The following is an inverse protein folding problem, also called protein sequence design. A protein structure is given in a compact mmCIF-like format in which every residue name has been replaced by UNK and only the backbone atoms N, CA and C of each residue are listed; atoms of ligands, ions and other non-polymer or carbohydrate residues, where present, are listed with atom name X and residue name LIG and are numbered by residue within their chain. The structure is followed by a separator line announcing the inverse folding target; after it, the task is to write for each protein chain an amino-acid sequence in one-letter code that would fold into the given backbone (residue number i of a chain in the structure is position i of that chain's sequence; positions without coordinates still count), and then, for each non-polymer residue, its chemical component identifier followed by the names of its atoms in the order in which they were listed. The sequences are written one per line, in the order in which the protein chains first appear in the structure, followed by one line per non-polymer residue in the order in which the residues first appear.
data_IF_688603936145
#
_entry.id   IF_688603936145
#
_cell.length_a   1.000
_cell.length_b   1.000
_cell.length_c   1.000
_cell.angle_alpha   90.00
_cell.angle_beta   90.00
_cell.angle_gamma   90.00
#
_symmetry.space_group_name_H-M   'P 1'
#
loop_
_entity.id
_entity.type
_entity.pdbx_description
1 polymer ?
#
# COMPACT_ATOMS: atom_id res chain seq x y z
N UNK A 1 19.07 -17.51 -9.07
CA UNK A 1 18.63 -18.32 -9.39
C UNK A 1 17.66 -18.30 -10.52
N UNK A 2 18.23 -18.82 -11.67
CA UNK A 2 16.88 -18.81 -12.88
C UNK A 2 15.91 -19.95 -12.77
N UNK A 3 16.23 -20.74 -11.89
CA UNK A 3 15.19 -22.45 -12.38
C UNK A 3 14.01 -22.16 -11.12
N UNK A 4 13.65 -20.91 -10.78
CA UNK A 4 12.67 -20.70 -9.70
C UNK A 4 11.33 -21.13 -9.74
N UNK A 5 10.52 -22.08 -9.53
CA UNK A 5 9.56 -22.53 -10.29
C UNK A 5 8.36 -22.05 -9.35
N UNK A 6 8.14 -21.55 -8.35
CA UNK A 6 7.39 -20.95 -7.45
C UNK A 6 7.86 -19.66 -6.67
N UNK A 7 6.96 -18.85 -7.05
CA UNK A 7 6.91 -17.41 -6.06
C UNK A 7 5.82 -17.46 -4.80
N UNK A 8 5.55 -17.47 -3.66
CA UNK A 8 4.83 -17.55 -2.90
C UNK A 8 4.68 -16.40 -2.03
N UNK A 9 3.42 -15.61 -2.44
CA UNK A 9 3.15 -14.31 -1.48
C UNK A 9 2.18 -14.56 -0.73
N UNK A 10 2.88 -14.92 0.74
CA UNK A 10 1.86 -15.28 1.91
C UNK A 10 0.79 -14.19 1.86
N UNK A 11 1.29 -13.28 2.64
CA UNK A 11 1.10 -11.73 2.46
C UNK A 11 0.89 -11.25 1.32
N UNK A 12 -0.34 -10.22 0.94
CA UNK A 12 -0.87 -9.43 0.07
C UNK A 12 0.50 -8.86 -0.37
N UNK A 13 1.17 -8.11 -1.40
CA UNK A 13 2.65 -7.35 -1.33
C UNK A 13 1.57 -5.58 -1.47
N UNK A 14 2.55 -5.00 -1.11
CA UNK A 14 2.02 -3.38 -0.93
C UNK A 14 1.61 -2.57 -1.86
N UNK A 15 2.36 -2.98 -3.50
CA UNK A 15 1.77 -2.85 -4.81
C UNK A 15 2.13 -3.59 -5.74
N UNK A 16 1.68 -3.29 -6.59
CA UNK A 16 1.71 -3.92 -7.95
C UNK A 16 3.17 -3.98 -8.65
N UNK A 17 3.60 -3.02 -8.59
CA UNK A 17 5.25 -3.01 -8.72
C UNK A 17 5.97 -4.05 -7.89
N UNK A 18 5.96 -4.03 -7.14
CA UNK A 18 6.67 -4.70 -6.21
C UNK A 18 6.00 -6.25 -6.19
N UNK A 19 5.05 -6.57 -6.38
CA UNK A 19 4.43 -7.78 -6.88
C UNK A 19 5.01 -8.19 -8.05
N UNK A 20 5.01 -7.36 -9.09
CA UNK A 20 5.84 -7.66 -10.82
C UNK A 20 7.06 -8.34 -10.56
N UNK A 21 7.84 -7.42 -9.69
CA UNK A 21 9.70 -7.66 -9.73
C UNK A 21 9.50 -8.81 -8.54
N UNK A 22 8.90 -9.50 -7.77
CA UNK A 22 9.17 -10.79 -7.09
C UNK A 22 8.68 -11.37 -7.92
N UNK A 23 7.50 -11.64 -8.26
CA UNK A 23 7.15 -12.82 -9.26
C UNK A 23 7.69 -13.40 -10.71
N UNK A 24 8.31 -11.99 -11.01
CA UNK A 24 9.36 -12.37 -12.20
C UNK A 24 10.65 -12.41 -11.50
N UNK A 25 10.38 -13.18 -10.39
CA UNK A 25 11.86 -14.11 -10.11
C UNK A 25 11.76 -15.73 -10.54
N UNK A 26 10.46 -16.11 -10.95
CA UNK A 26 10.61 -17.19 -11.32
C UNK A 26 10.81 -17.70 -12.92
N UNK A 27 10.53 -18.81 -13.19
CA UNK A 27 10.56 -18.99 -14.42
C UNK A 27 11.23 -18.35 -15.75
N UNK A 28 12.58 -17.98 -14.91
CA UNK A 28 13.89 -17.12 -15.85
C UNK A 28 14.35 -17.94 -16.90
N UNK A 29 15.04 -19.49 -16.84
CA UNK A 29 15.07 -20.88 -17.59
C UNK A 29 14.32 -20.67 -18.96
N UNK A 30 12.81 -20.00 -18.90
CA UNK A 30 11.97 -19.87 -19.96
C UNK A 30 11.19 -21.18 -19.18
N UNK A 31 11.20 -22.03 -18.30
CA UNK A 31 10.88 -22.94 -17.90
C UNK A 31 9.19 -22.24 -17.18
N UNK A 32 8.37 -23.22 -16.98
CA UNK A 32 7.10 -22.78 -15.96
C UNK A 32 7.21 -22.09 -14.42
N UNK A 33 6.55 -21.10 -14.15
CA UNK A 33 6.75 -20.65 -13.11
C UNK A 33 5.39 -19.99 -12.70
N UNK A 34 5.19 -20.80 -11.07
CA UNK A 34 3.64 -20.51 -10.72
C UNK A 34 3.87 -19.55 -9.68
N UNK A 35 3.11 -18.50 -10.06
CA UNK A 35 3.06 -17.60 -8.89
C UNK A 35 1.66 -17.65 -8.00
N UNK A 36 1.84 -17.48 -6.50
CA UNK A 36 0.53 -17.45 -5.93
C UNK A 36 0.88 -16.69 -5.14
N UNK A 37 -0.31 -16.07 -4.55
CA UNK A 37 -0.53 -15.13 -3.86
C UNK A 37 -1.90 -15.00 -2.76
N UNK A 38 -1.42 -15.39 -1.71
CA UNK A 38 -2.76 -15.45 -0.77
C UNK A 38 -3.02 -13.32 -0.04
N UNK A 39 -4.30 -13.75 -0.30
CA UNK A 39 -5.02 -12.73 -0.14
C UNK A 39 -6.09 -12.51 0.87
N UNK A 40 -5.85 -11.85 2.05
CA UNK A 40 -6.89 -11.38 3.02
C UNK A 40 -6.86 -9.64 2.70
N UNK A 41 -8.61 -9.38 3.11
CA UNK A 41 -8.65 -7.66 3.01
C UNK A 41 -8.34 -7.25 4.49
N UNK A 42 -7.80 -8.00 5.19
CA UNK A 42 -7.80 -7.65 6.90
C UNK A 42 -5.95 -7.70 6.90
N UNK A 43 -5.24 -7.92 5.73
CA UNK A 43 -3.55 -7.69 5.27
C UNK A 43 -3.63 -6.56 4.82
N UNK A 44 -4.90 -5.90 3.84
CA UNK A 44 -4.73 -4.17 3.82
C UNK A 44 -5.26 -2.95 4.64
N UNK A 45 -6.09 -4.03 5.35
CA UNK A 45 -6.39 -3.07 6.94
C UNK A 45 -4.62 -3.04 7.33
N UNK A 46 -4.10 -4.15 7.94
CA UNK A 46 -3.25 -4.09 8.81
C UNK A 46 -1.98 -3.14 8.15
N UNK A 47 -1.40 -2.96 6.41
CA UNK A 47 -0.76 -2.18 5.72
C UNK A 47 -1.14 -0.87 5.78
N UNK A 48 -3.06 -0.01 5.92
CA UNK A 48 -3.60 0.73 5.85
C UNK A 48 -3.19 1.49 7.41
N UNK A 49 -3.07 0.42 8.34
CA UNK A 49 -2.75 1.15 9.26
C UNK A 49 -1.34 1.75 10.14
N UNK A 50 -0.14 1.06 9.15
CA UNK A 50 1.18 1.48 9.38
C UNK A 50 1.35 2.69 8.57
N UNK A 51 0.46 3.26 7.72
CA UNK A 51 0.56 4.50 7.18
C UNK A 51 -0.13 5.50 7.92
N UNK A 52 -0.44 5.83 9.01
CA UNK A 52 -1.11 6.44 9.99
C UNK A 52 -0.08 7.43 10.67
N UNK A 53 0.93 7.25 10.79
CA UNK A 53 2.29 7.91 11.30
C UNK A 53 3.12 8.59 10.41
N UNK A 54 2.80 8.59 9.01
CA UNK A 54 3.67 8.62 8.09
C UNK A 54 3.25 10.43 7.32
N UNK A 55 3.71 10.94 6.86
CA UNK A 55 3.36 12.17 6.12
C UNK A 55 2.07 12.35 5.27
N UNK A 56 1.23 12.84 5.39
CA UNK A 56 -0.04 13.35 4.31
C UNK A 56 0.03 12.38 2.55
N UNK A 57 1.30 13.13 2.46
CA UNK A 57 1.63 12.84 0.87
C UNK A 57 1.82 11.70 0.45
N UNK A 58 2.82 10.78 1.76
CA UNK A 58 2.83 9.91 1.90
C UNK A 58 1.94 8.88 2.03
N UNK A 59 1.00 8.92 2.40
CA UNK A 59 -0.26 8.42 3.06
C UNK A 59 -1.54 8.32 2.08
N UNK A 60 -1.37 9.58 1.24
CA UNK A 60 -2.10 9.49 -0.10
C UNK A 60 -1.74 8.29 -1.31
N UNK A 61 -0.46 8.71 -1.14
CA UNK A 61 0.52 7.84 -2.11
C UNK A 61 0.20 6.24 -2.06
N UNK A 62 0.55 5.73 -0.41
CA UNK A 62 0.35 4.48 -0.25
C UNK A 62 -1.11 4.06 -0.55
N UNK A 63 -2.42 4.75 -0.28
CA UNK A 63 -3.47 4.45 -0.09
C UNK A 63 -3.82 4.13 -1.92
N UNK A 64 -3.09 4.95 -2.82
CA UNK A 64 -3.06 4.49 -4.15
C UNK A 64 -2.42 3.39 -4.76
N UNK A 65 -1.80 3.41 -4.37
CA UNK A 65 -0.85 1.49 -4.62
C UNK A 65 -1.44 0.64 -3.76
N UNK A 66 -2.18 0.34 -2.37
CA UNK A 66 -2.65 -0.31 -2.14
C UNK A 66 -3.81 -0.89 -2.35
N UNK A 67 -4.70 0.54 -3.04
CA UNK A 67 -5.49 0.45 -3.61
C UNK A 67 -5.82 -0.62 -5.12
N UNK A 68 -4.65 0.11 -5.86
CA UNK A 68 -4.75 -0.91 -6.78
C UNK A 68 -3.97 -2.49 -6.72
N UNK A 69 -3.44 -2.72 -5.91
CA UNK A 69 -2.92 -3.73 -5.10
C UNK A 69 -4.18 -4.86 -4.87
N UNK A 70 -5.39 -4.60 -4.29
CA UNK A 70 -6.84 -4.54 -3.83
C UNK A 70 -7.68 -5.14 -5.52
N UNK A 71 -7.43 -3.75 -6.22
CA UNK A 71 -8.41 -3.92 -6.95
C UNK A 71 -7.84 -4.83 -8.34
N UNK A 72 -6.47 -5.40 -8.49
CA UNK A 72 -5.91 -6.55 -8.86
C UNK A 72 -6.23 -7.74 -8.04
N UNK A 73 -6.43 -7.73 -7.14
CA UNK A 73 -6.67 -9.16 -6.88
C UNK A 73 -7.99 -9.18 -6.89
N UNK A 74 -8.89 -8.79 -6.53
CA UNK A 74 -10.63 -8.51 -6.13
C UNK A 74 -10.99 -8.96 -7.79
N UNK A 75 -10.60 -8.45 -8.82
CA UNK A 75 -10.75 -8.36 -10.27
C UNK A 75 -11.03 -9.92 -10.84
N UNK A 76 -12.41 -10.01 -11.80
CA UNK A 76 -12.65 -10.75 -12.81
C UNK A 76 -11.29 -10.50 -13.79
N UNK A 77 -11.21 -9.83 -14.24
CA UNK A 77 -10.45 -9.51 -15.89
C UNK A 77 -8.87 -10.41 -15.51
N UNK A 78 -8.87 -10.79 -16.71
CA UNK A 78 -7.53 -11.69 -17.14
C UNK A 78 -5.99 -10.97 -16.59
N UNK A 79 -5.53 -11.87 -15.13
CA UNK A 79 -4.39 -11.56 -14.44
C UNK A 79 -3.68 -10.44 -15.29
N UNK A 80 -2.97 -11.53 -16.17
CA UNK A 80 -1.57 -10.62 -17.50
C UNK A 80 -2.28 -9.43 -18.06
N UNK A 81 -3.41 -8.87 -18.34
CA UNK A 81 -3.69 -8.12 -18.83
C UNK A 81 -4.11 -7.06 -18.41
N UNK A 82 -4.39 -7.17 -17.13
CA UNK A 82 -4.07 -5.91 -16.22
C UNK A 82 -2.93 -5.79 -15.65
N UNK A 83 -1.92 -6.93 -15.16
CA UNK A 83 -0.47 -6.73 -15.41
C UNK A 83 -0.42 -5.75 -15.94
N UNK A 84 -0.28 -5.71 -17.62
CA UNK A 84 0.00 -5.04 -18.58
C UNK A 84 -0.32 -3.64 -19.11
N UNK A 85 -2.14 -3.57 -18.33
CA UNK A 85 -2.66 -2.24 -18.12
C UNK A 85 -1.54 -1.35 -17.50
N UNK A 86 -1.40 -1.80 -16.46
CA UNK A 86 -1.19 -0.73 -15.22
C UNK A 86 0.21 -0.32 -15.55
N UNK A 87 1.11 -1.12 -16.36
CA UNK A 87 2.68 -0.88 -16.80
C UNK A 87 2.35 0.01 -18.23
N UNK A 88 1.17 0.34 -18.69
CA UNK A 88 0.61 0.96 -19.70
C UNK A 88 0.94 0.33 -21.38
N UNK A 89 0.90 -1.28 -20.81
CA UNK A 89 1.72 -1.74 -22.09
C UNK A 89 -0.11 -2.47 -22.47
N UNK A 90 -0.37 -2.94 -24.16
CA UNK A 90 -1.86 -3.14 -24.69
C UNK A 90 -1.86 -4.81 -24.99
N UNK A 91 -2.19 -5.27 -24.20
CA UNK A 91 -2.54 -6.92 -24.57
C UNK A 91 -3.68 -7.39 -25.72
N UNK A 92 -3.67 -7.65 -26.76
CA UNK A 92 -3.72 -7.79 -27.48
C UNK A 92 -4.84 -9.03 -28.22
N UNK A 93 -4.83 -10.13 -27.14
CA UNK A 93 -5.39 -11.16 -26.97
C UNK A 93 -6.48 -11.00 -25.77
N UNK A 94 -7.91 -11.60 -26.41
CA UNK A 94 -8.90 -12.25 -25.56
C UNK A 94 -8.01 -12.09 -24.16
N UNK A 95 -7.84 -12.82 -23.32
CA UNK A 95 -7.19 -13.58 -22.51
C UNK A 95 -5.73 -14.19 -21.88
N UNK A 96 -5.38 -14.90 -20.98
CA UNK A 96 -3.92 -15.34 -21.18
C UNK A 96 -3.67 -16.76 -21.45
N UNK A 97 -5.10 -17.33 -21.35
CA UNK A 97 -5.13 -18.72 -21.01
C UNK A 97 -4.54 -20.07 -20.05
N UNK A 98 -3.88 -19.23 -18.62
CA UNK A 98 -3.09 -19.70 -17.84
C UNK A 98 -2.91 -19.12 -16.58
N UNK A 99 -4.04 -17.78 -15.76
CA UNK A 99 -4.01 -17.24 -14.76
C UNK A 99 -5.32 -18.13 -14.09
N UNK A 100 -5.36 -17.63 -12.65
CA UNK A 100 -6.74 -18.45 -12.48
C UNK A 100 -7.90 -17.61 -12.68
N UNK A 101 -7.96 -16.24 -13.13
CA UNK A 101 -9.14 -16.02 -13.84
C UNK A 101 -9.63 -16.23 -15.28
N UNK A 102 -8.97 -16.81 -15.58
CA UNK A 102 -8.84 -17.45 -17.33
C UNK A 102 -9.47 -19.09 -17.14
N UNK A 103 -8.60 -19.46 -16.15
CA UNK A 103 -9.20 -21.06 -16.29
C UNK A 103 -10.60 -20.99 -15.07
N UNK A 104 -10.86 -19.82 -14.21
CA UNK A 104 -11.72 -20.13 -13.65
C UNK A 104 -12.64 -19.26 -13.32
N UNK A 105 -13.57 -18.70 -14.77
CA UNK A 105 -14.41 -17.29 -15.31
C UNK A 105 -15.05 -17.24 -13.80
N UNK A 106 -14.90 -15.69 -13.09
CA UNK A 106 -15.90 -15.25 -12.34
C UNK A 106 -17.57 -15.47 -12.34
N UNK A 107 -18.69 -15.26 -12.04
CA UNK A 107 -19.62 -15.33 -12.51
C UNK A 107 -20.08 -13.99 -12.64
N UNK A 108 -20.69 -12.94 -13.38
CA UNK A 108 -20.95 -11.26 -13.20
C UNK A 108 -22.19 -11.45 -13.04
N UNK A 109 -22.65 -10.72 -12.18
CA UNK A 109 -24.39 -9.85 -11.76
C UNK A 109 -24.23 -8.58 -12.00
N UNK A 110 -25.29 -7.91 -12.27
CA UNK A 110 -25.89 -6.40 -12.10
C UNK A 110 -25.89 -6.83 -10.69
N UNK A 111 -25.31 -5.59 -10.39
CA UNK A 111 -24.96 -5.19 -8.99
C UNK A 111 -25.84 -3.82 -8.57
N UNK A 112 -25.93 -2.89 -9.50
CA UNK A 112 -26.52 -1.41 -9.17
C UNK A 112 -27.25 -1.19 -8.18
N UNK A 113 -28.39 -2.09 -8.05
CA UNK A 113 -29.23 -1.81 -6.65
C UNK A 113 -28.64 -2.18 -4.87
N UNK A 114 -27.78 -3.21 -5.30
CA UNK A 114 -26.76 -3.35 -4.10
C UNK A 114 -25.98 -2.57 -3.84
N UNK A 115 -25.17 -2.01 -4.56
CA UNK A 115 -24.33 -1.08 -4.26
C UNK A 115 -24.89 0.01 -4.42
N UNK A 116 -26.49 0.62 -4.41
CA UNK A 116 -27.16 1.76 -3.94
C UNK A 116 -27.37 1.31 -2.40
N UNK A 117 -28.34 0.53 -2.22
CA UNK A 117 -28.36 -0.02 -1.09
C UNK A 117 -27.21 -0.09 0.18
N UNK A 118 -25.92 -0.39 -0.10
CA UNK A 118 -24.60 -0.42 0.47
C UNK A 118 -24.79 1.32 0.74
N UNK A 119 -24.90 2.37 -0.42
CA UNK A 119 -24.42 3.42 -0.25
C UNK A 119 -25.30 4.03 0.55
N UNK A 120 -26.85 3.70 0.22
CA UNK A 120 -27.83 4.95 1.46
C UNK A 120 -27.73 4.47 2.27
N UNK A 121 -26.88 3.23 2.69
CA UNK A 121 -27.16 2.78 4.30
C UNK A 121 -26.05 3.28 4.92
N UNK A 122 -24.51 3.50 4.06
CA UNK A 122 -23.39 4.13 4.58
C UNK A 122 -24.10 5.83 4.89
N UNK A 123 -24.71 6.47 4.18
CA UNK A 123 -25.41 7.69 4.09
C UNK A 123 -26.38 7.64 5.43
N UNK A 124 -27.16 6.78 5.45
CA UNK A 124 -28.28 7.33 6.90
C UNK A 124 -27.33 6.74 8.33
N UNK A 125 -26.84 5.92 8.11
CA UNK A 125 -25.71 5.90 9.57
C UNK A 125 -24.61 7.14 9.41
N UNK A 126 -25.07 7.77 8.83
CA UNK A 126 -23.94 9.38 9.23
C UNK A 126 -22.23 8.38 8.80
N UNK A 127 -22.44 7.86 8.13
CA UNK A 127 -20.91 7.55 7.89
C UNK A 127 -19.82 7.01 9.19
N UNK A 128 -20.25 6.49 10.19
CA UNK A 128 -19.91 6.50 11.31
C UNK A 128 -19.10 4.94 11.76
N UNK A 129 -19.28 3.94 10.60
CA UNK A 129 -19.30 2.17 10.84
C UNK A 129 -18.24 1.90 10.19
N UNK A 130 -17.51 0.66 10.17
CA UNK A 130 -16.78 0.26 9.94
C UNK A 130 -17.79 -0.99 9.18
N UNK A 131 -16.99 -1.33 7.88
CA UNK A 131 -17.65 -2.47 6.74
C UNK A 131 -18.86 -3.82 7.45
N UNK A 132 -18.02 -4.19 8.45
CA UNK A 132 -18.83 -5.53 9.52
C UNK A 132 -20.01 -4.90 10.10
N UNK A 133 -20.32 -3.99 10.11
CA UNK A 133 -21.18 -3.04 10.91
C UNK A 133 -22.17 -2.74 10.26
N UNK A 134 -21.81 -2.27 9.02
CA UNK A 134 -23.21 -1.71 7.51
C UNK A 134 -23.69 -3.06 6.72
N UNK A 135 -22.79 -4.04 6.76
CA UNK A 135 -23.02 -5.10 6.03
C UNK A 135 -24.12 -5.98 6.93
N UNK A 136 -23.64 -6.04 8.43
CA UNK A 136 -24.84 -6.77 9.72
C UNK A 136 -25.73 -6.01 9.44
N UNK A 137 -25.70 -4.80 9.11
CA UNK A 137 -27.41 -3.68 9.63
C UNK A 137 -28.10 -4.20 8.36
N UNK A 138 -27.65 -4.37 7.01
CA UNK A 138 -28.07 -4.44 5.89
C UNK A 138 -28.72 -6.11 6.00
N UNK A 139 -28.19 -7.02 6.31
CA UNK A 139 -28.41 -8.18 6.70
C UNK A 139 -29.51 -8.00 7.07
N UNK A 140 -29.86 -7.17 8.45
CA UNK A 140 -30.78 -7.85 9.74
C UNK A 140 -30.06 -8.61 10.48
N UNK A 141 -29.00 -8.75 10.64
CA UNK A 141 -28.07 -9.45 11.81
C UNK A 141 -28.13 -9.19 13.00
N UNK A 142 -28.56 -9.25 14.34
CA UNK A 142 -28.62 -9.04 15.66
C UNK A 142 -27.64 -9.40 16.45
N UNK A 143 -26.41 -8.66 15.97
CA UNK A 143 -25.14 -8.62 16.62
C UNK A 143 -25.58 -7.90 18.06
N UNK A 144 -24.14 -8.40 19.18
CA UNK A 144 -24.01 -7.71 20.35
C UNK A 144 -24.00 -6.55 20.11
N UNK A 145 -22.91 -6.03 19.15
CA UNK A 145 -22.60 -4.27 19.04
C UNK A 145 -24.16 -3.78 18.03
N UNK A 146 -24.79 -4.44 17.10
CA UNK A 146 -25.77 -3.74 16.46
C UNK A 146 -27.07 -3.53 17.84
N UNK A 147 -27.32 -4.21 18.73
CA UNK A 147 -27.86 -3.81 19.54
C UNK A 147 -27.82 -3.04 20.53
N UNK A 148 -26.02 -2.88 20.94
CA UNK A 148 -26.04 -2.05 22.19
C UNK A 148 -25.48 -0.63 21.78
N UNK A 149 -25.94 -0.47 20.40
CA UNK A 149 -25.80 0.99 19.27
C UNK A 149 -27.33 0.99 19.17
N UNK A 150 -28.16 0.53 19.35
CA UNK A 150 -29.66 0.69 18.67
C UNK A 150 -29.51 0.62 17.32
N UNK A 151 -29.24 0.23 16.56
CA UNK A 151 -28.63 -0.15 15.00
C UNK A 151 -30.00 -0.51 14.34
N UNK A 152 -30.35 -1.89 15.02
CA UNK A 152 -31.58 -2.81 15.11
C UNK A 152 -32.61 -1.92 14.80
N UNK A 153 -32.83 -0.91 15.20
CA UNK A 153 -34.39 0.25 15.07
C UNK A 153 -34.37 1.50 14.18
N UNK A 154 -32.91 1.31 12.95
CA UNK A 154 -32.71 2.18 12.09
C UNK A 154 -33.60 1.50 10.52
N UNK A 155 -34.34 2.13 9.76
CA UNK A 155 -34.82 2.43 9.22
C UNK A 155 -33.98 1.61 7.54
N UNK A 156 -32.81 1.59 7.95
CA UNK A 156 -31.89 1.16 6.58
C UNK A 156 -31.85 -0.95 7.53
N UNK A 157 -32.04 -1.15 8.61
CA UNK A 157 -32.03 -2.34 9.25
C UNK A 157 -32.71 -3.48 8.66
N UNK A 158 -32.31 -4.52 7.89
CA UNK A 158 -32.69 -5.23 7.50
C UNK A 158 -33.13 -5.44 5.78
N UNK A 159 -33.09 -3.88 5.29
CA UNK A 159 -33.37 -3.61 3.57
C UNK A 159 -32.25 -4.75 3.31
N UNK A 160 -31.52 -5.29 3.29
CA UNK A 160 -30.80 -6.70 2.03
C UNK A 160 -30.84 -7.93 3.04
N UNK A 161 -31.62 -8.37 3.80
CA UNK A 161 -31.99 -9.91 4.63
C UNK A 161 -31.91 -10.67 3.52
N UNK A 162 -32.31 -10.76 2.24
CA UNK A 162 -32.75 -11.95 1.22
C UNK A 162 -30.52 -12.17 0.92
N UNK A 163 -29.57 -11.45 1.83
CA UNK A 163 -28.65 -11.75 1.52
C UNK A 163 -27.84 -11.78 1.97
N UNK A 164 -26.66 -12.73 3.05
CA UNK A 164 -26.08 -12.65 4.46
C UNK A 164 -24.75 -11.82 4.45
N UNK A 165 -24.42 -11.73 5.41
CA UNK A 165 -23.51 -10.47 5.84
C UNK A 165 -21.79 -10.60 4.83
N UNK A 166 -21.75 -11.47 4.75
CA UNK A 166 -20.63 -12.40 3.54
C UNK A 166 -20.82 -11.32 2.15
N UNK A 167 -22.09 -11.34 1.94
CA UNK A 167 -22.47 -11.08 0.82
C UNK A 167 -22.26 -9.35 0.32
N UNK A 168 -22.86 -8.32 1.49
CA UNK A 168 -22.71 -7.14 1.47
C UNK A 168 -21.33 -7.05 1.81
N UNK A 169 -20.10 -7.79 2.52
CA UNK A 169 -19.09 -7.49 2.90
C UNK A 169 -18.46 -7.16 1.51
N UNK A 170 -18.70 -8.12 0.58
CA UNK A 170 -18.58 -8.47 -0.82
C UNK A 170 -18.84 -7.29 -2.21
N UNK A 171 -20.16 -6.88 -2.00
CA UNK A 171 -20.52 -5.51 -2.55
C UNK A 171 -20.30 -4.50 -2.20
N UNK A 172 -19.88 -4.17 -0.66
CA UNK A 172 -18.85 -2.76 0.11
C UNK A 172 -17.18 -2.94 -0.47
N UNK A 173 -16.66 -4.01 -0.94
CA UNK A 173 -15.85 -4.41 -1.15
C UNK A 173 -15.21 -3.42 -2.59
N UNK A 174 -16.54 -4.16 -3.71
CA UNK A 174 -16.19 -3.61 -4.74
C UNK A 174 -16.72 -1.82 -4.86
N UNK A 175 -17.84 -1.52 -3.97
CA UNK A 175 -18.03 -0.23 -4.07
C UNK A 175 -17.02 0.45 -3.35
N UNK A 176 -16.10 0.00 -2.91
CA UNK A 176 -14.76 0.71 -2.58
C UNK A 176 -13.97 0.58 -3.84
N UNK A 177 -13.76 -0.96 -4.26
CA UNK A 177 -12.77 -0.62 -6.06
C UNK A 177 -13.16 0.50 -6.80
N UNK A 178 -14.51 0.51 -6.84
CA UNK A 178 -15.30 1.29 -7.68
C UNK A 178 -15.09 3.43 -7.27
N UNK A 179 -14.58 2.93 -6.42
CA UNK A 179 -14.09 4.50 -5.46
C UNK A 179 -15.49 5.26 -5.50
N UNK A 180 -16.20 4.63 -5.41
CA UNK A 180 -18.05 5.58 -4.50
C UNK A 180 -18.10 5.01 -3.03
N UNK A 181 -16.88 4.37 -2.38
CA UNK A 181 -17.09 4.74 -1.16
C UNK A 181 -15.09 5.10 -1.05
N UNK A 182 -14.83 5.23 0.20
CA UNK A 182 -13.46 5.08 0.81
C UNK A 182 -13.46 5.23 2.17
N UNK A 183 -11.91 4.35 2.81
CA UNK A 183 -12.28 4.83 4.42
C UNK A 183 -11.38 6.05 4.92
N UNK A 184 -12.07 6.20 6.08
CA UNK A 184 -11.33 7.42 6.62
C UNK A 184 -10.03 6.69 7.17
N UNK A 185 -8.98 7.84 7.52
CA UNK A 185 -7.41 7.47 7.81
C UNK A 185 -7.47 7.73 9.56
N UNK A 186 -8.37 8.98 10.07
CA UNK A 186 -7.77 9.50 11.16
C UNK A 186 -8.89 8.79 12.13
N UNK A 187 -10.24 8.19 11.75
CA UNK A 187 -10.95 7.25 12.51
C UNK A 187 -10.94 5.69 11.31
N UNK A 188 -9.84 4.93 11.95
CA UNK A 188 -9.50 4.09 11.02
C UNK A 188 -10.71 2.64 11.30
N UNK A 189 -11.02 2.80 9.55
CA UNK A 189 -11.88 1.92 9.54
C UNK A 189 -13.13 2.40 8.74
N UNK A 190 -13.79 3.39 9.29
CA UNK A 190 -15.13 4.17 9.13
C UNK A 190 -15.22 4.33 7.29
N UNK A 191 -16.25 3.81 6.82
CA UNK A 191 -16.79 3.93 5.63
C UNK A 191 -17.46 5.29 5.68
N UNK A 192 -16.60 6.24 4.54
CA UNK A 192 -17.40 7.33 3.83
C UNK A 192 -17.79 7.35 2.30
N UNK A 193 -18.46 8.31 2.07
CA UNK A 193 -19.00 8.49 0.73
C UNK A 193 -18.10 9.12 0.12
N UNK A 194 -17.47 9.07 -1.33
CA UNK A 194 -16.85 9.77 -2.09
C UNK A 194 -18.07 10.56 -2.82
N UNK A 195 -17.51 11.99 -3.75
CA UNK A 195 -18.29 12.50 -4.31
C UNK A 195 -19.17 11.69 -5.99
N UNK A 196 -18.34 10.99 -6.09
CA UNK A 196 -19.07 9.91 -7.16
C UNK A 196 -20.25 8.90 -6.75
N UNK A 197 -19.66 8.73 -5.34
CA UNK A 197 -20.36 7.40 -4.41
C UNK A 197 -22.12 8.39 -4.34
N UNK A 198 -22.21 9.61 -3.89
CA UNK A 198 -22.87 10.62 -3.54
C UNK A 198 -24.06 10.97 -4.92
N UNK A 199 -23.29 10.95 -6.42
CA UNK A 199 -24.21 11.25 -7.22
C UNK A 199 -24.22 10.16 -7.65
N UNK A 200 -23.77 8.53 -7.56
CA UNK A 200 -24.26 7.30 -7.87
C UNK A 200 -25.82 7.09 -7.27
N UNK A 201 -25.90 7.32 -6.12
CA UNK A 201 -27.33 7.21 -5.15
C UNK A 201 -28.54 8.21 -5.94
N UNK A 202 -28.09 9.42 -6.60
CA UNK A 202 -29.12 10.24 -7.20
C UNK A 202 -29.34 9.80 -9.24
N UNK A 203 -27.72 9.30 -9.66
CA UNK A 203 -28.06 8.76 -10.91
C UNK A 203 -27.51 7.25 -10.71
N UNK A 204 -28.20 6.33 -10.52
CA UNK A 204 -27.85 5.23 -10.60
C UNK A 204 -27.85 4.41 -11.77
N UNK A 205 -26.12 4.28 -12.36
CA UNK A 205 -25.76 3.23 -13.09
C UNK A 205 -25.35 1.80 -13.28
N UNK A 206 -25.75 0.99 -14.44
CA UNK A 206 -25.36 -0.02 -14.13
C UNK A 206 -23.92 -0.53 -13.64
N UNK A 207 -23.50 -1.40 -12.55
CA UNK A 207 -22.38 -1.81 -12.43
C UNK A 207 -22.45 -3.70 -12.10
N UNK A 208 -21.65 -4.29 -13.16
CA UNK A 208 -21.79 -5.43 -13.19
C UNK A 208 -20.19 -6.11 -11.56
N UNK A 209 -20.97 -6.81 -10.53
CA UNK A 209 -20.34 -7.38 -9.52
C UNK A 209 -20.05 -8.75 -9.99
N UNK A 210 -18.74 -8.82 -9.38
CA UNK A 210 -18.27 -10.87 -9.73
C UNK A 210 -18.06 -11.00 -8.40
N UNK A 211 -19.01 -12.08 -8.78
CA UNK A 211 -19.31 -13.12 -7.02
C UNK A 211 -17.71 -13.71 -6.69
N UNK A 212 -17.70 -13.94 -5.27
CA UNK A 212 -16.92 -14.83 -4.83
C UNK A 212 -17.04 -16.14 -5.16
N UNK A 213 -15.60 -16.46 -5.31
CA UNK A 213 -16.21 -17.88 -5.36
C UNK A 213 -15.80 -18.97 -4.04
N UNK A 214 -17.25 -19.60 -4.06
CA UNK A 214 -17.50 -20.46 -3.21
C UNK A 214 -16.79 -21.70 -2.57
N UNK A 215 -15.59 -21.79 -2.71
CA UNK A 215 -14.76 -22.83 -2.40
C UNK A 215 -15.07 -23.97 -1.54
N UNK A 216 -16.43 -23.50 -0.52
CA UNK A 216 -16.93 -24.37 0.32
C UNK A 216 -18.03 -24.97 -0.02
N UNK A 217 -18.42 -24.93 -1.29
CA UNK A 217 -19.23 -26.07 -2.09
C UNK A 217 -18.75 -26.67 -3.24
N UNK A 218 -17.67 -27.14 -3.52
CA UNK A 218 -17.34 -28.06 -4.78
C UNK A 218 -17.11 -29.59 -3.82
N UNK A 219 -18.02 -30.36 -4.41
CA UNK A 219 -17.29 -31.91 -3.89
C UNK A 219 -16.58 -32.99 -3.93
N UNK A 220 -16.58 -33.91 -3.31
CA UNK A 220 -15.63 -35.10 -3.01
C UNK A 220 -14.64 -35.00 -4.05
N UNK A 221 -13.10 -34.39 -3.77
CA UNK A 221 -11.85 -34.93 -4.02
C UNK A 221 -11.01 -34.17 -3.46
N UNK A 222 -10.18 -34.28 -2.45
CA UNK A 222 -8.88 -33.94 -1.56
C UNK A 222 -8.87 -32.92 -0.71
N UNK A 223 -7.59 -33.36 0.35
CA UNK A 223 -7.17 -32.11 1.34
C UNK A 223 -8.30 -31.64 1.99
N UNK A 224 -8.55 -32.15 3.24
CA UNK A 224 -9.17 -31.84 4.64
C UNK A 224 -7.87 -31.22 5.27
N UNK A 225 -7.75 -30.07 5.69
CA UNK A 225 -6.62 -29.31 6.45
C UNK A 225 -7.90 -28.95 7.68
N UNK A 226 -8.01 -29.31 8.83
CA UNK A 226 -8.49 -28.94 9.88
C UNK A 226 -8.16 -28.00 10.60
N UNK A 227 -8.61 -27.19 10.31
CA UNK A 227 -7.65 -25.52 11.06
C UNK A 227 -9.11 -25.25 11.37
N UNK A 228 -9.38 -25.22 13.01
CA UNK A 228 -10.30 -24.20 13.71
C UNK A 228 -10.04 -22.82 13.60
N UNK A 229 -10.84 -22.12 12.10
CA UNK A 229 -10.58 -20.74 12.06
C UNK A 229 -11.15 -19.87 13.29
N UNK A 230 -10.53 -19.54 13.91
CA UNK A 230 -10.96 -18.35 14.96
C UNK A 230 -10.87 -16.94 14.15
N UNK A 231 -11.75 -16.47 14.19
CA UNK A 231 -11.77 -15.42 13.40
C UNK A 231 -10.47 -14.04 13.82
N UNK A 232 -9.34 -14.10 12.94
CA UNK A 232 -8.30 -13.16 13.01
C UNK A 232 -9.09 -11.86 13.10
N UNK A 233 -8.56 -10.77 14.38
CA UNK A 233 -8.31 -9.29 14.14
C UNK A 233 -7.64 -9.48 13.25
N UNK A 234 -6.85 -8.20 12.58
CA UNK A 234 -5.13 -8.19 12.03
C UNK A 234 -4.12 -7.89 12.88
N UNK A 235 -4.02 -8.49 14.08
CA UNK A 235 -3.48 -8.03 15.16
C UNK A 235 -2.63 -9.98 14.72
N UNK A 236 -1.62 -9.97 15.23
CA UNK A 236 -0.21 -11.01 15.30
C UNK A 236 -1.40 -11.99 16.32
N UNK A 237 -1.79 -13.32 16.78
CA UNK A 237 -2.21 -13.61 17.88
C UNK A 237 -1.40 -14.47 18.21
N UNK A 238 -0.06 -14.88 17.81
CA UNK A 238 0.65 -15.90 18.73
C UNK A 238 1.50 -14.72 19.26
N UNK A 239 2.17 -13.24 18.82
CA UNK A 239 2.46 -12.72 19.84
C UNK A 239 1.44 -11.90 20.76
N UNK A 240 0.15 -11.89 20.36
CA UNK A 240 -0.71 -11.07 21.23
C UNK A 240 -0.83 -12.27 22.48
N UNK A 241 -0.48 -13.22 22.35
CA UNK A 241 -0.82 -14.34 23.88
C UNK A 241 0.69 -14.35 23.95
N UNK A 242 1.82 -14.05 23.38
CA UNK A 242 3.03 -13.81 24.00
C UNK A 242 2.73 -12.44 25.03
N UNK A 243 2.76 -11.49 24.42
CA UNK A 243 2.44 -10.10 25.14
C UNK A 243 1.53 -10.46 26.43
N UNK A 244 0.33 -11.07 26.30
CA UNK A 244 -0.93 -11.13 27.64
C UNK A 244 -0.39 -12.00 28.59
N UNK A 245 0.73 -13.09 28.25
CA UNK A 245 1.59 -13.58 29.52
C UNK A 245 2.73 -12.71 29.71
N UNK A 246 3.44 -12.03 28.87
CA UNK A 246 4.74 -11.66 29.72
C UNK A 246 3.92 -10.26 30.31
N UNK A 247 2.58 -9.96 30.15
CA UNK A 247 2.15 -8.72 31.02
C UNK A 247 1.33 -9.69 32.40
N UNK A 248 1.30 -10.48 32.44
CA UNK A 248 0.15 -11.48 33.68
C UNK A 248 1.72 -11.67 34.62
N UNK A 249 2.88 -11.72 33.29
CA UNK A 249 3.89 -12.24 34.86
C UNK A 249 4.76 -10.36 35.63
N UNK A 250 4.48 -9.47 34.33
CA UNK A 250 5.04 -8.29 35.16
C UNK A 250 3.79 -7.63 36.19
N UNK A 251 2.85 -7.54 35.82
CA UNK A 251 1.47 -7.38 37.03
C UNK A 251 1.47 -8.11 38.01
N UNK A 252 2.33 -10.00 38.16
CA UNK A 252 2.50 -10.40 39.27
C UNK A 252 3.70 -9.86 40.15
N UNK A 253 4.46 -9.59 39.46
CA UNK A 253 6.27 -8.69 40.08
C UNK A 253 5.60 -7.92 40.55
N UNK A 254 5.15 -6.53 39.79
CA UNK A 254 4.61 -4.99 40.29
C UNK A 254 3.81 -5.41 41.82
N UNK A 255 3.20 -6.55 41.73
CA UNK A 255 1.45 -7.02 42.69
C UNK A 255 0.71 -5.93 42.33
N UNK A 256 0.43 -5.92 41.17
CA UNK A 256 -0.67 -4.38 40.20
C UNK A 256 -1.55 -5.62 39.34
N UNK A 257 -2.79 -5.33 39.18
CA UNK A 257 -3.76 -5.39 37.94
C UNK A 257 -3.37 -5.24 36.78
N UNK A 258 -2.91 -6.62 36.11
CA UNK A 258 -2.59 -7.04 34.37
C UNK A 258 -3.11 -5.42 34.03
N UNK A 259 -4.19 -4.84 34.35
CA UNK A 259 -4.67 -4.12 32.97
C UNK A 259 -4.06 -2.48 33.50
N UNK A 260 -3.64 -2.63 34.29
CA UNK A 260 -2.15 -1.36 34.86
C UNK A 260 -1.13 -1.20 34.17
N UNK A 261 -0.72 -2.27 33.80
CA UNK A 261 0.18 -2.16 32.75
C UNK A 261 -0.24 -1.73 31.47
N UNK A 262 -0.92 -2.46 30.89
CA UNK A 262 -1.31 -2.53 29.57
C UNK A 262 -2.71 -2.87 29.25
N UNK A 263 -3.54 -1.75 28.36
CA UNK A 263 -4.63 -2.52 28.51
C UNK A 263 -4.95 -3.63 27.08
N UNK A 264 -5.85 -4.57 26.87
CA UNK A 264 -5.95 -5.49 25.84
C UNK A 264 -5.65 -4.37 24.58
N UNK A 265 -6.44 -3.05 24.08
CA UNK A 265 -5.96 -2.69 23.32
C UNK A 265 -4.45 -2.34 22.58
N UNK A 266 -3.71 -2.12 23.87
CA UNK A 266 -2.25 -1.67 23.73
C UNK A 266 -1.48 -2.67 23.40
N UNK A 267 -1.94 -4.17 23.88
CA UNK A 267 -1.37 -5.09 23.14
C UNK A 267 -1.70 -5.50 21.80
N UNK A 268 -2.83 -5.45 21.61
CA UNK A 268 -2.83 -5.62 19.95
C UNK A 268 -2.62 -4.82 18.78
N UNK A 269 -2.66 -3.49 19.60
CA UNK A 269 -1.97 -2.79 19.29
C UNK A 269 -0.57 -3.01 18.81
N UNK A 270 0.48 -3.65 20.06
CA UNK A 270 1.82 -4.12 19.71
C UNK A 270 2.36 -4.91 19.12
N UNK A 271 0.85 -5.88 19.00
CA UNK A 271 1.17 -7.09 18.04
C UNK A 271 0.47 -6.30 16.68
N UNK A 272 0.57 -5.79 16.65
CA UNK A 272 -0.13 -5.00 15.01
C UNK A 272 1.60 -4.35 14.84
N UNK A 273 1.81 -3.22 15.66
CA UNK A 273 3.08 -2.23 15.26
C UNK A 273 4.62 -2.91 15.11
N UNK A 274 4.64 -3.82 16.10
CA UNK A 274 5.84 -4.68 16.45
C UNK A 274 6.77 -3.72 17.03
N UNK A 275 7.04 -2.53 18.04
CA UNK A 275 7.73 -1.59 18.27
C UNK A 275 8.81 -2.48 19.13
N UNK A 276 9.70 -2.45 18.57
CA UNK A 276 10.92 -2.51 19.56
C UNK A 276 11.77 -1.77 20.42
N UNK A 277 11.67 -0.53 20.31
CA UNK A 277 12.35 0.59 20.74
C UNK A 277 11.29 1.25 21.79
N UNK A 278 12.13 2.13 22.67
CA UNK A 278 11.14 2.61 23.75
C UNK A 278 10.35 4.47 23.54
N UNK A 279 10.58 4.20 22.12
CA UNK A 279 10.26 5.65 21.22
C UNK A 279 9.26 4.95 20.42
N UNK A 280 9.24 4.06 20.04
CA UNK A 280 8.38 3.07 19.07
C UNK A 280 7.01 2.88 20.25
N UNK A 281 7.29 2.56 21.72
CA UNK A 281 6.20 2.49 22.37
C UNK A 281 5.55 3.35 22.71
N UNK A 282 6.03 4.61 22.97
CA UNK A 282 5.46 5.90 23.22
C UNK A 282 4.27 6.35 22.28
N UNK A 283 4.28 5.60 20.62
CA UNK A 283 3.64 5.74 19.28
C UNK A 283 2.20 4.74 19.31
N UNK A 284 2.15 3.66 20.76
CA UNK A 284 1.10 2.62 20.65
C UNK A 284 0.04 3.26 21.20
N UNK A 285 -1.35 3.25 21.37
CA UNK A 285 -2.40 3.63 21.75
C UNK A 285 -2.71 2.91 22.92
N UNK A 286 -2.53 4.12 24.21
CA UNK A 286 -2.68 3.69 25.29
C UNK A 286 -1.68 3.53 26.24
N UNK A 287 -0.38 3.52 25.25
CA UNK A 287 1.12 3.96 26.69
C UNK A 287 1.44 5.23 26.38
N UNK A 288 1.50 5.86 27.68
CA UNK A 288 2.19 6.85 27.71
C UNK A 288 3.68 7.14 27.94
N UNK A 289 4.43 7.92 28.19
CA UNK A 289 5.76 8.01 28.58
C UNK A 289 6.66 7.65 29.16
N UNK A 290 5.21 7.41 30.74
CA UNK A 290 5.69 6.97 32.24
C UNK A 290 5.36 5.46 31.92
N UNK A 291 4.50 5.02 31.40
CA UNK A 291 4.21 3.43 31.29
C UNK A 291 5.14 2.94 30.42
N UNK A 292 5.73 3.48 29.10
CA UNK A 292 7.03 3.24 28.02
C UNK A 292 8.54 3.03 29.00
N UNK A 293 8.54 3.91 29.79
CA UNK A 293 9.56 4.17 30.58
C UNK A 293 9.25 2.70 31.86
N UNK A 294 8.38 2.62 32.65
CA UNK A 294 8.07 1.70 33.59
C UNK A 294 8.66 0.41 33.51
N UNK A 295 7.09 0.26 32.05
CA UNK A 295 7.16 -1.41 31.69
C UNK A 295 7.76 -2.00 30.64
N UNK A 296 8.03 -0.47 29.53
CA UNK A 296 8.04 -1.00 27.76
C UNK A 296 8.87 -2.19 27.90
N UNK A 297 10.19 -1.73 28.65
CA UNK A 297 11.45 -2.39 27.64
C UNK A 297 11.29 -4.16 27.43
N UNK A 298 10.83 -4.77 28.96
CA UNK A 298 10.66 -6.16 28.02
C UNK A 298 9.53 -6.42 27.66
N UNK A 299 8.45 -5.82 26.81
CA UNK A 299 7.76 -6.10 25.96
C UNK A 299 8.38 -5.63 24.49
N UNK A 300 9.47 -4.36 24.52
CA UNK A 300 10.41 -4.22 23.16
C UNK A 300 11.60 -5.35 22.77
N UNK A 301 11.68 -6.12 24.10
CA UNK A 301 12.75 -7.23 23.87
C UNK A 301 12.34 -8.46 23.75
N UNK A 302 10.90 -8.98 24.05
CA UNK A 302 10.05 -9.91 23.54
C UNK A 302 9.74 -9.54 22.10
N UNK A 303 9.78 -8.39 21.60
CA UNK A 303 8.87 -8.46 20.60
C UNK A 303 10.06 -8.10 19.52
N UNK A 304 10.91 -7.54 19.51
CA UNK A 304 12.28 -7.83 18.98
C UNK A 304 12.94 -9.40 18.76
N UNK A 305 13.11 -10.03 19.74
CA UNK A 305 13.62 -11.35 19.58
C UNK A 305 12.68 -12.25 18.77
N UNK A 306 10.90 -12.27 19.18
CA UNK A 306 9.94 -12.40 18.18
C UNK A 306 10.04 -11.93 16.75
N UNK A 307 10.55 -10.57 16.46
CA UNK A 307 10.45 -10.02 14.72
C UNK A 307 11.64 -10.86 14.43
N UNK A 308 12.98 -10.89 15.36
CA UNK A 308 13.98 -11.77 14.56
C UNK A 308 13.68 -13.35 14.08
N UNK A 309 13.25 -14.15 14.90
CA UNK A 309 13.07 -15.32 15.35
C UNK A 309 12.14 -15.64 13.69
N UNK A 310 11.12 -14.75 13.41
CA UNK A 310 9.81 -15.15 12.50
C UNK A 310 10.04 -13.93 11.23
N UNK A 311 11.19 -13.12 11.16
CA UNK A 311 11.98 -12.78 10.04
C UNK A 311 10.48 -11.42 9.42
N UNK A 312 10.27 -11.49 10.66
CA UNK A 312 8.52 -10.52 10.68
C UNK A 312 9.47 -8.72 10.00
N UNK A 313 8.63 -8.63 8.83
CA UNK A 313 8.42 -7.00 8.45
C UNK A 313 8.04 -6.28 9.35
N UNK A 314 8.33 -5.21 9.84
CA UNK A 314 7.38 -4.37 10.80
C UNK A 314 7.11 -2.38 10.10
N UNK A 315 6.14 -2.37 10.29
CA UNK A 315 5.78 -0.53 9.93
C UNK A 315 6.44 0.08 9.64
N UNK A 316 7.60 0.21 10.67
CA UNK A 316 8.81 1.09 10.30
C UNK A 316 10.03 1.09 9.50
N UNK A 317 9.90 -0.46 9.14
CA UNK A 317 10.82 -0.78 8.35
C UNK A 317 10.13 -0.41 6.57
N UNK A 318 9.23 -0.54 6.71
CA UNK A 318 8.43 0.50 5.45
C UNK A 318 9.01 1.52 4.97
N UNK A 319 10.01 1.57 3.86
CA UNK A 319 9.73 2.51 2.98
C UNK A 319 8.88 2.36 1.79
N UNK A 320 8.05 3.19 1.82
CA UNK A 320 7.55 3.69 1.06
C UNK A 320 8.23 4.53 -0.71
N UNK A 321 8.41 3.34 -1.49
CA UNK A 321 8.85 3.83 -2.78
C UNK A 321 7.21 4.46 -3.23
N UNK A 322 7.78 5.24 -2.93
CA UNK A 322 6.69 6.67 -4.00
C UNK A 322 5.87 5.60 -5.08
N UNK A 323 4.70 5.92 -4.94
CA UNK A 323 3.36 5.43 -6.03
C UNK A 323 4.43 6.54 -7.45
N UNK A 324 4.99 5.80 -8.09
CA UNK A 324 5.51 6.80 -9.14
C UNK A 324 4.11 6.53 -10.46
N UNK A 325 2.72 7.16 -10.51
CA UNK A 325 2.58 7.56 -11.59
C UNK A 325 3.25 8.37 -12.68
N UNK A 326 4.55 8.65 -11.97
CA UNK A 326 5.96 8.86 -13.16
C UNK A 326 6.29 7.60 -13.81
N UNK A 327 5.88 6.36 -13.79
CA UNK A 327 6.41 5.25 -14.11
C UNK A 327 6.82 5.63 -15.68
N UNK A 328 5.37 5.99 -16.59
CA UNK A 328 5.58 6.11 -17.91
C UNK A 328 6.44 7.33 -18.05
N UNK A 329 6.58 8.22 -17.32
CA UNK A 329 7.30 9.80 -17.47
C UNK A 329 8.77 9.17 -16.97
N UNK A 330 9.48 8.32 -16.24
CA UNK A 330 10.50 7.75 -15.89
C UNK A 330 10.89 7.01 -17.40
N UNK A 331 10.43 6.25 -17.76
CA UNK A 331 10.79 5.24 -18.56
C UNK A 331 10.90 5.97 -19.57
N UNK A 332 9.85 6.94 -20.03
CA UNK A 332 10.07 8.08 -21.42
C UNK A 332 11.65 9.09 -21.36
N UNK A 333 11.82 9.54 -20.22
CA UNK A 333 13.09 10.28 -19.92
C UNK A 333 13.98 9.40 -19.69
N UNK A 334 14.16 8.45 -19.47
CA UNK A 334 15.33 7.11 -19.88
C UNK A 334 15.28 6.87 -21.23
N UNK A 335 14.66 6.52 -21.80
CA UNK A 335 14.34 6.08 -23.17
C UNK A 335 15.11 7.51 -23.98
N UNK A 336 14.47 8.66 -23.58
CA UNK A 336 14.57 9.45 -24.88
C UNK A 336 15.82 10.15 -24.14
N UNK A 337 16.50 10.16 -23.00
CA UNK A 337 18.07 10.39 -22.75
C UNK A 337 18.89 9.57 -23.43
N UNK A 338 18.67 7.84 -23.46
CA UNK A 338 19.12 7.09 -24.25
C UNK A 338 19.25 7.27 -25.75
N UNK A 339 18.56 7.97 -26.31
CA UNK A 339 18.18 8.37 -27.45
C UNK A 339 19.01 9.89 -28.12
N UNK A 340 19.75 10.80 -26.82
CA UNK A 340 20.31 11.67 -26.79
C UNK A 340 19.61 13.07 -27.71
N UNK A 341 17.90 12.65 -26.89
CA UNK A 341 17.32 14.01 -27.68
C UNK A 341 17.37 15.52 -26.42
N UNK A 342 17.77 16.29 -26.91
CA UNK A 342 17.76 17.05 -26.03
C UNK A 342 16.48 18.00 -24.72
N UNK A 343 17.21 17.80 -23.63
CA UNK A 343 16.08 18.13 -22.74
C UNK A 343 14.75 19.00 -22.63
N UNK A 344 15.03 19.91 -23.32
CA UNK A 344 13.85 20.81 -23.39
C UNK A 344 12.57 20.39 -24.45
N UNK A 345 13.00 19.29 -25.46
CA UNK A 345 12.13 18.44 -26.23
C UNK A 345 11.57 17.17 -25.78
N UNK A 346 11.93 16.81 -24.38
CA UNK A 346 11.80 15.86 -24.00
C UNK A 346 10.50 16.33 -22.53
N UNK A 347 10.84 17.71 -22.07
CA UNK A 347 10.06 18.36 -21.82
C UNK A 347 8.65 18.75 -21.84
N UNK A 348 8.94 19.52 -23.40
CA UNK A 348 7.60 19.82 -24.12
C UNK A 348 6.63 18.99 -24.55
N UNK A 349 7.12 17.23 -24.75
CA UNK A 349 6.48 16.51 -25.44
C UNK A 349 5.71 15.49 -23.94
N UNK A 350 5.93 16.14 -22.81
CA UNK A 350 5.48 15.99 -21.29
C UNK A 350 4.25 17.08 -20.57
N UNK A 351 4.73 18.56 -21.19
CA UNK A 351 4.30 19.68 -20.68
C UNK A 351 4.68 20.13 -19.66
N UNK A 352 6.19 19.40 -19.69
CA UNK A 352 6.96 20.14 -18.65
C UNK A 352 7.40 21.38 -18.61
N UNK A 353 8.22 22.21 -17.97
CA UNK A 353 9.28 23.07 -18.04
C UNK A 353 10.71 22.83 -17.72
N UNK A 354 11.85 23.16 -18.17
CA UNK A 354 13.36 22.76 -18.15
C UNK A 354 13.56 22.18 -16.76
N UNK A 355 13.13 23.20 -15.91
CA UNK A 355 13.48 23.23 -14.45
C UNK A 355 12.50 21.96 -13.59
N UNK A 356 11.14 21.82 -14.37
CA UNK A 356 10.90 20.59 -14.00
C UNK A 356 11.12 19.07 -14.44
N UNK A 357 11.76 19.46 -16.02
CA UNK A 357 12.80 17.91 -16.10
C UNK A 357 13.90 17.50 -15.48
N UNK A 358 14.67 18.75 -15.27
CA UNK A 358 15.55 18.21 -14.30
C UNK A 358 15.59 17.90 -12.90
N UNK A 359 14.69 18.28 -12.29
CA UNK A 359 14.17 17.77 -10.91
C UNK A 359 13.46 16.59 -10.97
N UNK A 360 13.11 16.17 -12.23
CA UNK A 360 12.71 14.53 -12.45
C UNK A 360 13.55 13.74 -12.74
N UNK A 361 14.56 14.46 -13.22
CA UNK A 361 16.36 13.85 -13.77
C UNK A 361 16.74 13.40 -12.45
N UNK A 362 16.99 14.30 -11.56
CA UNK A 362 17.42 14.19 -10.13
C UNK A 362 16.93 12.79 -9.03
N UNK A 363 15.82 13.03 -9.52
CA UNK A 363 14.91 12.00 -8.71
C UNK A 363 15.12 10.63 -9.11
N UNK A 364 15.29 10.75 -10.50
CA UNK A 364 15.52 9.00 -11.28
C UNK A 364 17.20 8.73 -10.33
N UNK A 365 17.81 9.48 -10.94
CA UNK A 365 19.42 9.19 -9.88
C UNK A 365 19.60 9.07 -8.55
N UNK A 366 18.32 10.02 -7.66
CA UNK A 366 18.38 9.83 -6.28
C UNK A 366 18.06 7.90 -6.43
N UNK A 367 16.96 7.47 -7.03
CA UNK A 367 16.60 6.70 -6.89
C UNK A 367 17.48 5.37 -7.80
N UNK A 368 18.89 5.80 -7.46
CA UNK A 368 20.06 4.41 -7.84
C UNK A 368 19.73 4.29 -9.99
N UNK A 369 19.78 5.16 -10.78
CA UNK A 369 19.41 4.88 -12.03
C UNK A 369 20.34 5.79 -12.44
N UNK A 370 21.31 5.34 -13.19
CA UNK A 370 22.63 5.85 -13.93
C UNK A 370 21.97 6.49 -15.31
N UNK A 371 22.08 7.94 -15.40
CA UNK A 371 21.61 8.92 -16.97
C UNK A 371 22.97 9.47 -17.30
N UNK A 372 23.41 9.17 -18.53
CA UNK A 372 24.16 10.20 -19.20
C UNK A 372 23.66 11.22 -20.20
N UNK A 373 23.85 12.60 -19.44
CA UNK A 373 23.73 13.63 -20.00
C UNK A 373 24.22 14.09 -20.69
N UNK A 374 25.70 13.90 -20.60
CA UNK A 374 26.90 14.16 -21.54
C UNK A 374 26.80 14.81 -22.46
N UNK A 375 26.30 14.63 -23.49
CA UNK A 375 25.57 15.21 -24.80
C UNK A 375 25.06 16.17 -24.72
N UNK A 376 24.41 16.63 -23.65
CA UNK A 376 23.74 17.86 -23.65
C UNK A 376 24.77 19.06 -22.73
N UNK A 377 25.30 18.53 -21.51
CA UNK A 377 25.97 19.21 -20.89
C UNK A 377 27.18 20.05 -21.87
N UNK A 378 27.38 19.14 -22.50
CA UNK A 378 28.74 19.60 -23.60
C UNK A 378 28.71 20.29 -24.57
N UNK A 379 26.98 20.66 -24.63
CA UNK A 379 26.65 22.03 -25.37
C UNK A 379 25.70 22.64 -24.55
N UNK A 380 25.83 23.00 -23.70
CA UNK A 380 25.16 24.05 -22.62
C UNK A 380 26.15 24.53 -21.52
N UNK A 381 26.77 23.58 -21.21
CA UNK A 381 28.03 23.69 -19.91
C UNK A 381 29.30 23.97 -20.61
N UNK A 382 30.36 25.81 -20.49
CA UNK A 382 31.36 25.42 -20.49
C UNK A 382 32.46 24.57 -19.90
N UNK A 383 33.35 24.47 -20.80
CA UNK A 383 34.64 23.06 -20.04
C UNK A 383 34.89 23.54 -18.86
N UNK A 384 35.49 25.28 -18.69
CA UNK A 384 35.64 25.82 -17.69
C UNK A 384 34.57 25.48 -16.30
N UNK A 385 33.72 25.73 -16.72
CA UNK A 385 32.46 25.33 -15.62
C UNK A 385 32.40 24.09 -15.26
N UNK A 386 32.56 23.49 -16.25
CA UNK A 386 32.38 21.78 -15.85
C UNK A 386 33.07 21.43 -14.91
N UNK A 387 34.00 21.72 -15.16
CA UNK A 387 35.41 21.36 -14.43
C UNK A 387 35.63 21.85 -12.89
N UNK A 388 35.24 23.33 -13.13
CA UNK A 388 35.31 24.41 -11.46
C UNK A 388 34.11 22.87 -10.85
N UNK A 389 32.74 22.90 -11.35
CA UNK A 389 31.77 22.57 -10.46
C UNK A 389 31.37 21.28 -10.24
N UNK A 390 32.32 20.33 -10.91
CA UNK A 390 32.75 18.58 -10.77
C UNK A 390 33.60 18.89 -9.71
N UNK A 391 34.65 19.23 -9.85
CA UNK A 391 35.48 19.44 -8.32
C UNK A 391 35.15 19.83 -7.31
N UNK A 392 34.31 21.03 -7.13
CA UNK A 392 33.60 21.55 -5.92
C UNK A 392 32.75 20.07 -5.20
N UNK A 393 31.70 19.67 -5.96
CA UNK A 393 31.20 18.60 -5.90
C UNK A 393 32.23 17.02 -5.37
N UNK A 394 33.44 17.12 -5.75
CA UNK A 394 34.75 15.66 -4.68
C UNK A 394 35.06 16.54 -3.60
N UNK A 395 35.09 17.45 -3.23
CA UNK A 395 35.18 17.96 -1.86
C UNK A 395 34.19 18.37 -0.82
N UNK A 396 32.56 18.68 -1.83
CA UNK A 396 31.54 19.21 -0.69
C UNK A 396 30.93 18.25 0.60
N UNK A 397 30.79 18.71 1.28
CA UNK A 397 29.56 17.84 2.74
C UNK A 397 28.47 17.37 2.21
N UNK A 398 28.09 18.06 1.31
CA UNK A 398 26.62 18.36 1.34
C UNK A 398 26.31 18.20 -0.54
N UNK A 399 25.56 17.90 -1.23
CA UNK A 399 25.15 18.06 -2.37
C UNK A 399 24.02 19.01 -2.71
N UNK A 400 23.97 19.95 -1.84
CA UNK A 400 22.71 21.05 -1.93
C UNK A 400 23.32 21.89 -3.04
N UNK A 401 22.44 21.98 -3.93
CA UNK A 401 22.43 23.30 -5.20
C UNK A 401 22.74 24.83 -4.69
N UNK A 402 21.60 25.12 -3.84
CA UNK A 402 21.97 26.80 -2.96
C UNK A 402 23.28 26.47 -2.16
N UNK A 403 23.91 25.41 -1.96
CA UNK A 403 25.32 25.58 -1.33
C UNK A 403 26.53 25.97 -2.23
N UNK A 404 26.57 25.39 -3.01
CA UNK A 404 27.33 24.71 -4.80
C UNK A 404 26.82 26.53 -5.07
N UNK A 405 25.96 27.16 -5.69
CA UNK A 405 25.80 28.73 -5.88
C UNK A 405 26.22 29.48 -4.75
N UNK A 406 26.40 29.51 -3.54
CA UNK A 406 26.73 30.58 -2.28
C UNK A 406 28.49 30.00 -2.50
N UNK A 407 28.98 28.87 -2.81
CA UNK A 407 30.51 28.75 -2.65
C UNK A 407 31.40 29.09 -4.42
N UNK A 408 30.78 28.92 -5.32
CA UNK A 408 31.20 29.02 -6.61
C UNK A 408 30.72 30.27 -6.94
N UNK A 409 29.74 30.99 -6.49
CA UNK A 409 29.30 32.21 -6.33
C UNK A 409 28.10 33.25 -7.81
N UNK A 410 27.27 32.93 -7.25
CA UNK A 410 26.10 33.24 -8.14
C UNK A 410 26.27 34.56 -9.37
N UNK A 411 27.43 35.24 -9.63
CA UNK A 411 27.79 36.02 -10.38
C UNK A 411 28.75 35.28 -11.45
N UNK A 412 28.96 33.81 -11.33
CA UNK A 412 29.48 33.64 -12.30
C UNK A 412 28.67 32.22 -13.21
N UNK A 413 28.03 31.42 -11.79
CA UNK A 413 27.58 30.44 -12.21
C UNK A 413 26.17 30.25 -11.91
N UNK A 414 25.38 29.96 -12.86
CA UNK A 414 23.78 29.88 -13.10
C UNK A 414 23.39 28.47 -12.37
N UNK A 415 21.95 28.32 -11.76
CA UNK A 415 21.35 26.90 -10.80
C UNK A 415 21.56 26.00 -12.32
N UNK A 416 21.02 26.32 -13.37
CA UNK A 416 20.86 25.46 -14.47
C UNK A 416 22.27 24.59 -14.41
N UNK A 417 23.26 25.59 -14.58
CA UNK A 417 24.96 24.87 -14.96
C UNK A 417 25.31 23.69 -13.46
N UNK A 418 24.66 24.34 -12.31
CA UNK A 418 24.99 23.49 -11.12
C UNK A 418 24.19 22.55 -10.93
N UNK A 419 23.11 22.21 -11.64
CA UNK A 419 22.00 21.56 -11.35
C UNK A 419 22.48 20.32 -12.42
N UNK A 420 23.02 20.63 -13.70
CA UNK A 420 23.61 20.00 -15.04
C UNK A 420 24.75 19.07 -14.21
N UNK A 421 25.42 19.54 -13.85
CA UNK A 421 26.65 19.20 -13.26
C UNK A 421 26.41 18.15 -11.62
N UNK A 422 25.33 18.60 -10.77
CA UNK A 422 25.43 17.61 -10.15
C UNK A 422 24.82 16.62 -10.46
N UNK A 423 24.10 16.55 -11.10
CA UNK A 423 23.39 15.18 -11.87
C UNK A 423 24.16 14.02 -12.84
N UNK A 424 25.39 14.96 -13.27
CA UNK A 424 26.66 14.33 -13.85
C UNK A 424 27.43 13.56 -12.86
N UNK A 425 28.08 14.43 -12.19
CA UNK A 425 28.70 13.92 -11.17
C UNK A 425 27.57 12.55 -9.65
N UNK A 426 26.25 12.64 -9.55
CA UNK A 426 25.81 12.00 -8.92
C UNK A 426 25.72 10.51 -9.72
N UNK A 427 25.58 10.58 -11.25
CA UNK A 427 25.39 9.47 -11.80
C UNK A 427 26.62 9.13 -12.15
N UNK A 428 27.88 9.56 -12.31
CA UNK A 428 29.24 8.92 -12.20
C UNK A 428 29.62 8.76 -10.78
N UNK A 429 29.52 9.28 -9.87
CA UNK A 429 30.36 8.65 -7.87
C UNK A 429 29.01 7.76 -7.55
N UNK A 430 27.93 8.00 -7.74
CA UNK A 430 26.51 7.86 -6.68
C UNK A 430 26.16 6.51 -6.84
N UNK A 431 27.17 5.62 -7.93
CA UNK A 431 26.13 4.49 -8.32
C UNK A 431 27.82 3.00 -8.39
#
# INVERSE_FOLDING_TARGET
KPDIRFVIHHDIPKSIEGYYQETGRAGRDGGEGNCITFYSYDDIQKLEKFMKDKPVAEQEIAKELLFETVAYAESSVCRHKLLLHYFGEVYTKENCGSCDNCLNPKEEFEGKEDVRTVLVTVKALKQQYKVNMIADVIAGKKSGDVKAIKLNKTDVFGKGKEKNSRYWVMVIRQALIQRLLEKEIENYGILVLTKAGEEFILHPYSIMLAKDHDYESGGDDDIVIQGKGQRMSGSDPILFSMLKDLRKEISHEENLPPFVIFQDPSLEDMAIQYPITLEEMQQIIGVGAGKARKYGQPFCDLIKQYVEENDIMRPNDIVIKSVINKSGLKVYIIKSIDRKLPLEDIAHAKNLTLDKMLSEIERIISSGTRLDINYYIDEHVDEYHQEDIYDYFLEAKTDSVEEALAELGEAEYNEEEVRLMRIKFLSEVGN
#
